data_IF_863562080645
#
_entry.id   IF_863562080645
#
_cell.length_a   1.000
_cell.length_b   1.000
_cell.length_c   1.000
_cell.angle_alpha   90.00
_cell.angle_beta   90.00
_cell.angle_gamma   90.00
#
_symmetry.space_group_name_H-M   'P 1'
#
loop_
_entity.id
_entity.type
_entity.pdbx_description
1 polymer ?
#
# COMPACT_ATOMS: atom_id res chain seq x y z
N UNK A 1 -17.99 9.08 6.90
CA UNK A 1 -16.92 9.07 6.44
C UNK A 1 -15.65 9.59 6.38
N UNK A 2 -14.99 11.04 6.54
CA UNK A 2 -13.97 11.83 5.99
C UNK A 2 -13.49 11.49 7.07
N UNK A 3 -13.48 11.23 8.67
CA UNK A 3 -12.37 10.45 9.29
C UNK A 3 -11.87 9.14 9.31
N UNK A 4 -12.68 7.84 8.46
CA UNK A 4 -12.61 6.98 8.10
C UNK A 4 -11.47 7.13 7.03
N UNK A 5 -12.10 7.97 5.79
CA UNK A 5 -10.94 7.67 5.07
C UNK A 5 -9.57 9.00 4.97
N UNK A 6 -9.55 9.42 5.97
CA UNK A 6 -7.92 9.81 6.71
C UNK A 6 -7.49 8.77 7.11
N UNK A 7 -8.11 8.16 8.08
CA UNK A 7 -7.73 7.12 8.84
C UNK A 7 -7.28 5.81 7.92
N UNK A 8 -7.75 5.35 6.77
CA UNK A 8 -7.24 4.67 5.62
C UNK A 8 -5.93 5.41 4.97
N UNK A 9 -6.22 6.63 4.45
CA UNK A 9 -5.23 6.89 4.07
C UNK A 9 -3.86 6.98 4.76
N UNK A 10 -3.81 7.15 6.18
CA UNK A 10 -2.44 7.10 7.11
C UNK A 10 -2.43 6.28 6.83
N UNK A 11 -3.16 4.98 7.37
CA UNK A 11 -2.54 3.34 7.24
C UNK A 11 -1.91 3.23 6.26
N UNK A 12 -2.55 3.57 5.18
CA UNK A 12 -2.21 2.64 3.43
C UNK A 12 -0.61 3.35 3.48
N UNK A 13 -0.23 5.07 3.85
CA UNK A 13 0.86 5.48 4.12
C UNK A 13 1.99 4.37 4.91
N UNK A 14 1.62 4.46 5.81
CA UNK A 14 2.76 3.46 7.07
C UNK A 14 2.62 2.05 6.36
N UNK A 15 1.55 1.40 6.23
CA UNK A 15 2.14 0.21 6.20
C UNK A 15 2.94 -0.25 4.63
N UNK A 16 2.65 0.89 3.35
CA UNK A 16 3.42 1.19 2.53
C UNK A 16 4.94 1.10 2.61
N UNK A 17 5.20 2.22 3.58
CA UNK A 17 6.38 2.67 4.04
C UNK A 17 7.39 1.35 4.65
N UNK A 18 6.56 0.88 5.53
CA UNK A 18 6.95 -0.22 6.53
C UNK A 18 7.13 -1.49 5.28
N UNK A 19 6.56 -1.67 4.35
CA UNK A 19 6.84 -2.94 3.60
C UNK A 19 7.78 -2.44 2.59
N UNK A 20 8.34 -1.15 2.22
CA UNK A 20 9.40 -0.26 1.67
C UNK A 20 10.38 -0.46 2.15
N UNK A 21 10.54 -0.71 3.30
CA UNK A 21 11.82 -0.89 4.45
C UNK A 21 11.59 -2.68 4.64
N UNK A 22 10.94 -2.88 4.89
CA UNK A 22 10.92 -4.73 5.13
C UNK A 22 11.35 -5.48 3.48
N UNK A 23 10.83 -5.34 2.66
CA UNK A 23 11.21 -5.63 0.99
C UNK A 23 12.89 -4.70 0.61
N UNK A 24 13.13 -3.87 1.05
CA UNK A 24 14.95 -3.06 0.49
C UNK A 24 15.82 -4.05 0.39
N UNK A 25 15.50 -5.40 0.48
CA UNK A 25 16.72 -6.12 0.43
C UNK A 25 16.58 -6.96 -0.81
N UNK A 26 15.50 -6.97 -1.41
CA UNK A 26 14.68 -8.02 -2.45
C UNK A 26 15.31 -7.05 -3.59
N UNK A 27 15.56 -7.56 -4.69
CA UNK A 27 16.22 -6.82 -5.76
C UNK A 27 15.28 -6.57 -6.66
N UNK A 28 15.02 -5.15 -7.00
CA UNK A 28 13.42 -4.22 -7.64
C UNK A 28 12.08 -5.01 -7.12
N UNK A 29 11.25 -4.05 -6.95
CA UNK A 29 9.68 -4.04 -6.39
C UNK A 29 8.79 -4.11 -8.12
N UNK A 30 9.55 -3.90 -9.45
CA UNK A 30 9.31 -3.89 -10.49
C UNK A 30 9.34 -5.33 -11.17
N UNK A 31 10.18 -5.94 -10.72
CA UNK A 31 10.81 -7.35 -11.36
C UNK A 31 9.37 -8.15 -11.09
N UNK A 32 8.84 -8.26 -12.11
CA UNK A 32 7.47 -8.68 -12.44
C UNK A 32 7.99 -10.31 -11.71
N UNK A 33 9.24 -11.23 -11.78
CA UNK A 33 9.75 -12.55 -11.56
C UNK A 33 8.25 -12.36 -10.23
N UNK A 34 7.79 -13.51 -10.50
CA UNK A 34 7.27 -13.91 -9.11
C UNK A 34 7.33 -14.77 -8.14
N UNK A 35 8.60 -14.80 -7.82
CA UNK A 35 9.43 -15.38 -5.99
C UNK A 35 10.55 -14.55 -6.54
N UNK A 36 10.60 -13.75 -5.39
CA UNK A 36 12.57 -13.44 -5.04
C UNK A 36 13.04 -14.18 -4.20
N UNK A 37 13.97 -14.72 -4.18
CA UNK A 37 14.92 -15.67 -3.34
C UNK A 37 15.73 -15.00 -2.30
N UNK A 38 15.38 -14.45 -1.14
CA UNK A 38 15.84 -13.45 -0.05
C UNK A 38 17.53 -14.55 0.08
N UNK A 39 18.64 -13.46 0.83
CA UNK A 39 19.55 -13.66 1.20
C UNK A 39 19.75 -15.16 1.87
N UNK A 40 18.33 -15.34 2.45
CA UNK A 40 18.55 -16.65 3.34
C UNK A 40 18.31 -17.75 2.70
N UNK A 41 17.79 -17.90 1.05
CA UNK A 41 16.69 -18.42 0.59
C UNK A 41 15.77 -19.18 0.55
N UNK A 42 15.38 -17.71 1.01
CA UNK A 42 13.49 -17.87 1.27
C UNK A 42 13.18 -17.14 0.29
N UNK A 43 12.01 -18.18 -0.59
CA UNK A 43 10.81 -17.23 -0.83
C UNK A 43 9.95 -17.12 -0.94
N UNK A 44 10.00 -15.30 -1.35
CA UNK A 44 9.37 -13.94 -0.71
C UNK A 44 8.86 -13.00 -1.64
N UNK A 45 7.25 -13.55 -1.64
CA UNK A 45 6.68 -12.32 -2.75
C UNK A 45 6.45 -11.14 -1.75
N UNK A 46 6.32 -10.22 -3.34
CA UNK A 46 6.60 -8.60 -2.90
C UNK A 46 4.88 -7.99 -3.09
N UNK A 47 4.14 -8.83 -3.43
CA UNK A 47 2.58 -8.62 -3.39
C UNK A 47 1.68 -7.63 -2.39
N UNK A 48 2.20 -8.45 -1.10
CA UNK A 48 1.76 -7.45 -0.01
C UNK A 48 2.03 -5.66 -0.13
N UNK A 49 3.54 -5.45 -0.84
CA UNK A 49 3.48 -3.74 -0.80
C UNK A 49 2.15 -2.92 -1.85
N UNK A 50 1.30 -3.89 -2.49
CA UNK A 50 0.29 -3.65 -3.58
C UNK A 50 -1.12 -3.24 -2.02
N UNK A 51 -0.98 -3.68 -1.25
CA UNK A 51 -2.15 -3.75 -0.26
C UNK A 51 -2.10 -2.51 0.14
N UNK A 52 -0.67 -2.17 0.54
CA UNK A 52 -0.79 -0.39 0.95
C UNK A 52 -0.63 0.69 0.38
N UNK A 53 -0.62 0.47 -0.89
CA UNK A 53 -1.21 1.52 -2.25
C UNK A 53 -2.79 1.36 -2.36
N UNK A 54 -3.50 0.42 -2.56
CA UNK A 54 -5.19 0.16 -2.36
C UNK A 54 -5.57 0.95 -1.70
N UNK A 55 -5.27 0.33 -0.11
CA UNK A 55 -5.70 1.15 1.10
C UNK A 55 -5.50 2.35 0.80
N UNK A 56 -4.58 3.17 0.74
CA UNK A 56 -4.58 4.74 0.50
C UNK A 56 -5.09 5.31 -0.84
N UNK A 57 -5.37 4.31 -1.92
CA UNK A 57 -5.87 4.62 -2.77
C UNK A 57 -7.30 5.06 -3.19
N UNK A 58 -7.98 4.28 -2.15
CA UNK A 58 -9.73 3.64 -1.53
C UNK A 58 -9.63 4.68 -0.48
N UNK A 59 -8.99 4.93 0.46
CA UNK A 59 -9.13 5.71 0.97
C UNK A 59 -9.29 7.57 0.62
N UNK A 60 -8.77 7.59 -0.42
CA UNK A 60 -8.48 9.27 -1.16
C UNK A 60 -9.49 9.19 -1.83
N UNK A 61 -10.19 8.02 -2.77
CA UNK A 61 -11.70 7.84 -3.07
C UNK A 61 -13.06 8.12 -2.29
N UNK A 62 -12.82 7.49 -1.49
CA UNK A 62 -13.71 7.85 -0.40
C UNK A 62 -13.70 8.90 0.37
N UNK A 63 -12.53 9.45 0.77
CA UNK A 63 -12.46 11.04 0.99
C UNK A 63 -13.22 11.91 0.14
N UNK A 64 -12.92 11.76 -1.51
CA UNK A 64 -13.02 12.83 -2.47
C UNK A 64 -14.69 12.91 -2.49
N UNK A 65 -15.50 11.27 -2.61
CA UNK A 65 -16.63 10.97 -2.54
C UNK A 65 -17.74 11.91 -1.50
N UNK A 66 -17.09 11.59 -0.53
CA UNK A 66 -18.03 12.66 0.72
C UNK A 66 -17.56 13.74 1.27
N UNK A 67 -16.69 14.74 0.03
CA UNK A 67 -16.27 15.88 -0.20
C UNK A 67 -17.62 16.66 -0.93
N UNK A 68 -17.73 15.57 -2.61
CA UNK A 68 -18.69 15.90 -3.15
C UNK A 68 -19.92 15.99 -2.94
N UNK A 69 -21.04 14.76 -2.26
CA UNK A 69 -22.21 14.93 -1.53
C UNK A 69 -22.23 15.87 -0.57
N UNK A 70 -21.09 17.02 0.00
CA UNK A 70 -21.02 17.66 1.37
C UNK A 70 -21.68 19.01 0.25
N UNK A 71 -21.37 19.14 -1.05
CA UNK A 71 -21.60 20.57 -1.93
C UNK A 71 -22.66 20.07 -2.83
N UNK A 72 -23.38 19.34 -2.67
CA UNK A 72 -25.04 18.95 -3.43
C UNK A 72 -25.97 19.17 -1.84
#
# INVERSE_FOLDING_TARGET
>A
MKKVSILLIIVGIIVTIGLIIYYRGVVNPVDSDSMTIDRSGNQVSEWPLFIGIILTFVGIVFYYVSHTEKKA
#
